data_IF_892931129365
#
_entry.id   IF_892931129365
#
_cell.length_a   1.000
_cell.length_b   1.000
_cell.length_c   1.000
_cell.angle_alpha   90.00
_cell.angle_beta   90.00
_cell.angle_gamma   90.00
#
_symmetry.space_group_name_H-M   'P 1'
#
loop_
_entity.id
_entity.type
_entity.pdbx_description
1 polymer ?
#
# COMPACT_ATOMS: atom_id res chain seq x y z
N UNK A 1 -20.23 5.06 -21.15
CA UNK A 1 -18.54 5.05 -20.83
C UNK A 1 -18.72 3.51 -19.91
N UNK A 2 -17.68 2.00 -20.56
CA UNK A 2 -17.62 1.46 -19.26
C UNK A 2 -16.69 2.15 -18.71
N UNK A 3 -16.62 1.93 -17.07
CA UNK A 3 -15.38 2.13 -16.26
C UNK A 3 -14.89 0.13 -15.94
N UNK A 4 -13.89 -0.02 -16.30
CA UNK A 4 -13.30 -1.34 -15.84
C UNK A 4 -12.91 -1.15 -14.77
N UNK A 5 -13.38 -1.99 -13.55
CA UNK A 5 -12.79 -1.96 -12.63
C UNK A 5 -12.15 -3.69 -11.76
N UNK A 6 -10.87 -3.62 -11.60
CA UNK A 6 -10.85 -5.18 -11.04
C UNK A 6 -10.50 -4.99 -9.27
N UNK A 7 -10.81 -6.04 -8.62
CA UNK A 7 -10.46 -6.79 -7.49
C UNK A 7 -9.47 -7.18 -7.23
N UNK A 8 -8.72 -6.34 -6.70
CA UNK A 8 -6.76 -7.20 -6.24
C UNK A 8 -7.06 -8.09 -4.99
N UNK A 9 -7.68 -7.16 -4.17
CA UNK A 9 -7.77 -8.03 -2.61
C UNK A 9 -9.47 -7.95 -1.88
N UNK A 10 -10.11 -8.50 -2.12
CA UNK A 10 -11.32 -7.93 -1.03
C UNK A 10 -11.06 -9.14 0.35
N UNK A 11 -10.14 -9.93 0.59
CA UNK A 11 -9.93 -10.84 1.67
C UNK A 11 -11.44 -11.70 1.95
N UNK A 12 -11.53 -12.32 1.08
CA UNK A 12 -12.84 -13.46 0.39
C UNK A 12 -12.56 -14.16 -0.91
N UNK A 13 -13.27 -13.76 -1.83
CA UNK A 13 -12.86 -14.76 -3.14
C UNK A 13 -11.67 -14.53 -3.75
N UNK A 14 -11.27 -12.94 -3.85
CA UNK A 14 -9.80 -12.43 -4.46
C UNK A 14 -8.90 -11.84 -3.39
N UNK A 15 -7.86 -12.11 -3.05
CA UNK A 15 -6.55 -12.37 -2.43
C UNK A 15 -5.94 -12.12 -3.26
N UNK A 16 -4.70 -11.25 -2.75
CA UNK A 16 -3.65 -10.83 -2.63
C UNK A 16 -2.38 -11.30 -2.15
N UNK A 17 -1.58 -11.86 -2.12
CA UNK A 17 -0.32 -11.80 -1.59
C UNK A 17 0.44 -11.09 -0.88
N UNK A 18 0.65 -10.68 0.20
CA UNK A 18 1.18 -9.49 0.74
C UNK A 18 2.08 -10.00 1.94
N UNK A 19 3.45 -8.92 1.57
CA UNK A 19 4.42 -8.99 2.60
C UNK A 19 4.51 -7.58 3.33
N UNK A 20 5.21 -7.89 4.05
CA UNK A 20 5.61 -6.36 4.90
C UNK A 20 6.96 -6.37 4.58
N UNK A 21 7.57 -5.15 5.07
CA UNK A 21 8.92 -4.90 4.96
C UNK A 21 9.59 -3.46 6.02
N UNK A 22 10.59 -3.65 6.40
CA UNK A 22 10.94 -2.38 6.80
C UNK A 22 12.68 -2.16 6.75
N UNK A 23 12.93 -0.30 6.94
CA UNK A 23 14.33 -0.38 7.36
C UNK A 23 15.28 -1.48 7.33
N UNK A 24 14.92 -2.39 7.94
CA UNK A 24 16.00 -3.68 8.74
C UNK A 24 16.54 -4.59 7.35
N UNK A 25 15.96 -4.33 6.47
CA UNK A 25 16.82 -4.55 5.02
C UNK A 25 18.27 -3.71 4.52
N UNK A 26 17.91 -2.82 4.87
CA UNK A 26 19.09 -1.44 5.23
C UNK A 26 19.86 -1.49 6.02
N UNK A 27 19.44 -2.15 6.96
CA UNK A 27 20.50 -2.23 8.75
C UNK A 27 20.24 -1.28 9.59
N UNK A 28 18.84 -0.82 8.98
CA UNK A 28 17.92 0.41 9.84
C UNK A 28 17.10 -0.78 11.08
N UNK A 29 16.25 0.09 12.20
CA UNK A 29 16.03 -0.85 13.00
C UNK A 29 14.56 -1.00 13.43
N UNK A 30 14.05 -0.37 12.25
CA UNK A 30 12.34 -0.26 12.26
C UNK A 30 11.30 -1.57 12.46
N UNK A 31 10.72 -1.55 13.73
CA UNK A 31 9.56 -3.22 13.78
C UNK A 31 8.64 -2.99 12.73
N UNK A 32 8.16 -3.85 12.21
CA UNK A 32 6.87 -4.10 11.42
C UNK A 32 6.26 -4.86 11.67
N UNK A 33 4.82 -4.87 11.73
CA UNK A 33 4.18 -5.94 11.75
C UNK A 33 2.78 -6.11 11.08
N UNK A 34 2.40 -6.88 10.49
CA UNK A 34 1.83 -7.07 9.57
C UNK A 34 0.36 -8.54 9.45
N UNK A 35 -0.59 -7.70 9.85
CA UNK A 35 -1.39 -9.25 10.19
C UNK A 35 -2.78 -8.75 9.50
N UNK A 36 -3.51 -10.26 9.38
CA UNK A 36 -4.79 -10.19 8.67
C UNK A 36 -5.90 -10.19 10.24
N UNK A 37 -7.25 -9.46 10.02
CA UNK A 37 -7.69 -9.29 11.35
C UNK A 37 -9.02 -9.43 10.71
N UNK A 38 -10.16 -9.89 11.92
CA UNK A 38 -11.24 -10.46 11.65
C UNK A 38 -11.92 -9.55 12.75
N UNK A 39 -12.89 -8.73 13.14
CA UNK A 39 -13.00 -7.61 13.88
C UNK A 39 -14.83 -8.46 14.35
N UNK A 40 -15.56 -9.42 13.42
CA UNK A 40 -16.44 -10.34 13.51
C UNK A 40 -17.87 -9.41 12.66
N UNK A 41 -17.39 -7.89 12.23
CA UNK A 41 -17.68 -7.33 11.22
C UNK A 41 -17.28 -6.83 9.87
N UNK A 42 -15.90 -6.96 10.13
CA UNK A 42 -14.89 -6.35 8.98
C UNK A 42 -13.38 -7.46 8.96
N UNK A 43 -13.51 -7.63 7.81
CA UNK A 43 -12.17 -8.67 8.14
C UNK A 43 -11.28 -7.13 7.26
N UNK A 44 -9.93 -7.32 7.78
CA UNK A 44 -8.65 -6.58 6.86
C UNK A 44 -7.68 -6.50 7.02
N UNK A 45 -6.46 -5.97 6.53
CA UNK A 45 -5.26 -6.13 7.21
C UNK A 45 -4.85 -4.83 7.28
N UNK A 46 -3.77 -5.29 8.91
CA UNK A 46 -3.33 -4.07 9.22
C UNK A 46 -1.59 -4.28 9.59
N UNK A 47 -1.14 -2.98 8.94
CA UNK A 47 -0.13 -2.54 9.14
C UNK A 47 0.72 -1.74 10.27
N UNK A 48 1.54 -2.28 11.29
CA UNK A 48 1.85 -1.70 12.29
C UNK A 48 3.29 -1.63 12.68
N UNK A 49 3.80 -0.32 13.49
CA UNK A 49 5.35 -0.82 13.77
C UNK A 49 6.09 0.60 14.49
N UNK A 50 7.05 0.64 14.44
CA UNK A 50 7.54 1.74 14.71
C UNK A 50 8.87 1.73 13.96
N UNK A 51 8.38 3.22 13.31
CA UNK A 51 9.70 3.61 12.19
C UNK A 51 10.82 4.24 13.48
N UNK A 52 11.89 4.11 12.80
CA UNK A 52 13.55 4.51 13.50
C UNK A 52 13.94 5.03 12.49
N UNK A 53 14.09 6.75 12.34
CA UNK A 53 15.36 6.94 11.99
C UNK A 53 17.01 6.85 11.28
N UNK A 54 17.53 5.87 12.93
CA UNK A 54 18.65 5.61 13.31
C UNK A 54 19.01 4.29 11.92
N UNK A 55 20.43 4.23 11.98
CA UNK A 55 21.25 3.86 11.10
C UNK A 55 20.45 3.74 9.39
N UNK A 56 19.99 5.46 8.87
CA UNK A 56 19.80 5.56 8.03
C UNK A 56 18.04 5.01 7.16
N UNK A 57 17.52 4.05 8.50
CA UNK A 57 16.33 4.00 8.18
C UNK A 57 15.46 5.07 8.61
N UNK A 58 13.99 4.29 8.23
CA UNK A 58 12.49 5.22 8.62
C UNK A 58 11.54 4.71 7.41
N UNK A 59 11.55 4.05 7.93
CA UNK A 59 10.25 3.20 6.76
C UNK A 59 9.75 1.94 7.02
N UNK A 60 8.51 1.41 7.14
CA UNK A 60 7.85 0.19 6.98
C UNK A 60 6.81 0.44 6.07
N UNK A 61 6.61 -0.67 5.41
CA UNK A 61 5.46 -1.01 4.26
C UNK A 61 4.91 -2.35 4.51
N UNK A 62 3.93 -2.34 3.16
CA UNK A 62 3.67 -3.75 2.41
C UNK A 62 3.55 -3.26 0.97
N UNK A 63 4.06 -4.82 0.70
CA UNK A 63 4.13 -5.06 -0.94
C UNK A 63 3.38 -6.54 -1.26
N UNK A 64 2.80 -5.97 -2.41
CA UNK A 64 1.90 -7.17 -3.07
C UNK A 64 2.37 -6.86 -4.89
N UNK A 65 2.69 -7.74 -5.40
CA UNK A 65 2.85 -7.95 -7.13
C UNK A 65 1.43 -8.93 -6.93
N UNK A 66 1.06 -8.14 -8.54
CA UNK A 66 -0.05 -8.61 -9.62
C UNK A 66 0.33 -8.26 -10.68
N UNK A 67 -0.50 -8.61 -11.69
CA UNK A 67 -0.34 -8.77 -13.12
C UNK A 67 -1.70 -8.19 -13.82
N UNK A 68 -1.32 -6.98 -13.97
CA UNK A 68 -2.59 -5.95 -14.19
C UNK A 68 -1.91 -4.34 -15.33
N UNK A 69 -2.76 -4.60 -16.54
CA UNK A 69 -2.37 -3.48 -17.60
C UNK A 69 -3.08 -2.24 -16.82
N UNK A 70 -2.10 -1.32 -16.51
CA UNK A 70 -2.43 -0.18 -15.73
C UNK A 70 -3.38 1.10 -16.89
N UNK A 71 -3.12 0.61 -18.37
CA UNK A 71 -3.90 1.28 -19.45
C UNK A 71 -4.99 1.00 -19.21
N UNK A 72 -5.69 0.04 -18.98
CA UNK A 72 -6.98 -0.08 -18.81
C UNK A 72 -7.92 0.49 -17.70
N UNK A 73 -7.08 1.23 -16.67
CA UNK A 73 -7.61 1.69 -15.48
C UNK A 73 -7.39 3.12 -15.39
N UNK A 74 -8.05 3.91 -14.58
CA UNK A 74 -7.65 5.06 -13.93
C UNK A 74 -7.33 5.62 -12.69
N UNK A 75 -7.21 4.57 -11.85
CA UNK A 75 -6.28 5.02 -10.90
C UNK A 75 -6.39 3.22 -9.97
N UNK A 76 -6.53 3.51 -8.23
CA UNK A 76 -6.51 3.04 -7.71
C UNK A 76 -7.84 3.12 -6.48
N UNK A 77 -8.39 2.22 -5.90
CA UNK A 77 -9.06 2.50 -5.10
C UNK A 77 -8.56 1.87 -3.83
N UNK A 78 -9.10 2.14 -2.54
CA UNK A 78 -8.88 1.18 -1.65
C UNK A 78 -9.52 1.47 -0.73
N UNK A 79 -10.29 1.26 0.61
CA UNK A 79 -10.57 1.85 1.81
C UNK A 79 -9.60 1.44 2.93
N UNK A 80 -9.71 2.44 3.77
CA UNK A 80 -8.32 2.24 5.02
C UNK A 80 -8.96 3.21 5.93
N UNK A 81 -8.01 2.79 7.24
CA UNK A 81 -8.32 3.43 8.26
C UNK A 81 -6.30 3.59 8.90
N UNK A 82 -6.50 4.96 9.36
CA UNK A 82 -5.05 5.07 10.21
C UNK A 82 -4.86 6.08 10.98
N UNK A 83 -3.62 6.60 11.87
CA UNK A 83 -2.98 7.70 12.52
C UNK A 83 -3.17 8.82 10.88
N UNK A 84 -3.63 10.41 11.25
CA UNK A 84 -3.41 11.06 10.80
C UNK A 84 -2.52 11.56 10.49
N UNK A 85 -1.78 11.02 9.84
CA UNK A 85 -0.16 10.80 9.11
C UNK A 85 -0.35 11.10 7.43
N UNK A 86 0.79 11.41 6.69
CA UNK A 86 0.99 11.39 5.68
C UNK A 86 1.92 10.08 5.07
N UNK A 87 0.52 9.45 4.59
CA UNK A 87 1.38 7.72 3.69
C UNK A 87 1.43 8.26 2.65
N UNK A 88 2.16 7.01 1.61
CA UNK A 88 2.52 7.22 0.37
C UNK A 88 2.52 5.36 0.13
N UNK A 89 1.84 5.90 -1.47
CA UNK A 89 1.67 4.57 -2.14
C UNK A 89 2.72 4.67 -3.94
N UNK A 90 3.47 3.52 -3.12
CA UNK A 90 4.11 3.41 -4.54
C UNK A 90 3.75 2.66 -5.74
N UNK A 91 4.12 3.00 -6.97
CA UNK A 91 3.92 1.97 -7.58
C UNK A 91 4.88 1.93 -9.04
N UNK A 92 5.48 0.41 -8.98
CA UNK A 92 6.41 -0.03 -9.78
C UNK A 92 5.57 -0.74 -10.98
N UNK A 93 6.52 -0.49 -12.45
CA UNK A 93 6.22 -0.85 -13.64
C UNK A 93 7.29 -2.16 -14.05
N UNK A 94 7.29 -3.16 -14.86
CA UNK A 94 8.30 -3.41 -15.59
C UNK A 94 9.56 -2.54 -16.02
N UNK A 95 8.94 -1.64 -16.72
CA UNK A 95 9.81 -0.51 -16.78
C UNK A 95 10.83 0.53 -15.51
N UNK A 96 10.54 0.04 -14.66
CA UNK A 96 11.34 -0.03 -13.33
C UNK A 96 12.80 -0.28 -13.12
N UNK A 97 14.17 0.28 -13.61
CA UNK A 97 15.40 -0.58 -13.90
C UNK A 97 16.11 -0.97 -12.64
N UNK A 98 15.66 0.57 -11.57
CA UNK A 98 16.35 0.65 -10.51
C UNK A 98 15.35 0.37 -9.01
N UNK A 99 15.68 0.08 -7.96
CA UNK A 99 14.98 -0.01 -6.57
C UNK A 99 14.19 1.58 -6.89
N UNK A 100 15.17 2.44 -6.81
CA UNK A 100 14.59 4.02 -6.69
C UNK A 100 13.56 4.22 -7.91
N UNK A 101 12.93 3.60 -8.70
CA UNK A 101 12.05 3.57 -9.98
C UNK A 101 10.90 3.72 -9.51
N UNK A 102 9.82 4.54 -9.52
CA UNK A 102 9.04 4.68 -9.35
C UNK A 102 8.01 5.81 -8.89
N UNK A 103 6.84 5.22 -8.85
CA UNK A 103 5.73 6.78 -9.05
C UNK A 103 5.07 6.34 -7.72
N UNK A 104 5.05 7.78 -7.10
CA UNK A 104 4.47 7.67 -5.72
C UNK A 104 3.43 8.76 -5.64
N UNK A 105 2.10 8.61 -4.82
CA UNK A 105 0.96 9.28 -4.57
C UNK A 105 1.04 9.46 -3.16
N UNK A 106 0.71 10.75 -2.50
CA UNK A 106 0.91 11.05 -0.43
C UNK A 106 -0.76 10.83 -0.71
N UNK A 107 -1.53 10.00 0.61
CA UNK A 107 -2.67 9.98 0.45
C UNK A 107 -2.48 10.18 2.28
N UNK A 108 -3.78 11.13 2.77
CA UNK A 108 -3.92 10.99 4.11
C UNK A 108 -4.93 10.27 4.62
N UNK A 109 -5.10 8.92 5.35
CA UNK A 109 -5.97 8.38 5.77
C UNK A 109 -6.73 8.81 7.05
N UNK A 110 -7.73 8.90 6.82
CA UNK A 110 -8.79 9.04 8.52
C UNK A 110 -8.90 8.18 9.76
N UNK A 111 -8.76 8.56 10.73
CA UNK A 111 -8.90 7.80 12.16
C UNK A 111 -10.50 6.59 11.63
N UNK A 112 -11.17 6.73 11.39
CA UNK A 112 -12.60 5.50 10.36
C UNK A 112 -12.13 5.06 9.17
N UNK A 113 -12.48 4.08 8.89
CA UNK A 113 -12.67 3.87 7.49
C UNK A 113 -13.34 4.51 6.68
N UNK A 114 -12.57 5.04 5.65
CA UNK A 114 -13.08 5.85 4.11
C UNK A 114 -12.55 5.25 3.04
N UNK A 115 -13.05 5.23 2.03
CA UNK A 115 -12.47 5.10 1.00
C UNK A 115 -11.90 6.17 -0.12
N UNK A 116 -10.55 6.04 -0.41
CA UNK A 116 -9.65 7.05 -1.05
C UNK A 116 -9.02 6.22 -2.40
N UNK A 117 -9.42 7.05 -3.44
CA UNK A 117 -9.25 7.09 -4.92
C UNK A 117 -7.97 8.08 -5.30
N UNK A 118 -7.39 7.07 -5.78
CA UNK A 118 -5.78 8.36 -6.16
C UNK A 118 -5.90 7.85 -7.46
N UNK A 119 -6.45 9.24 -8.67
CA UNK A 119 -6.16 9.04 -10.31
C UNK A 119 -4.18 8.52 -10.29
N UNK A 120 -4.32 7.75 -11.76
CA UNK A 120 -2.47 7.76 -11.88
C UNK A 120 -1.53 8.96 -12.21
N UNK A 121 -2.66 10.16 -12.59
CA UNK A 121 -2.25 11.01 -13.04
C UNK A 121 -1.47 11.70 -11.65
N UNK A 122 -1.92 11.52 -10.47
CA UNK A 122 -1.68 12.06 -9.21
C UNK A 122 -0.17 11.18 -9.11
N UNK A 123 0.11 10.65 -9.42
CA UNK A 123 1.47 9.99 -9.49
C UNK A 123 2.51 10.58 -10.07
N UNK A 124 3.90 10.66 -9.34
CA UNK A 124 4.69 11.02 -9.65
C UNK A 124 6.12 10.57 -9.81
#
# INVERSE_FOLDING_TARGET
>A
MNISSTIIDDLDKTRANWSAISDNVMGGISEVNFYEMDDGTDKFYRLEGNVSTKNNGGFIQSIINFPVNAEDYQGIRFTVRGTSDDYYMWIRTPASRFPWDRYIAMFQPKEDWSIIEIPFSSFE
#
